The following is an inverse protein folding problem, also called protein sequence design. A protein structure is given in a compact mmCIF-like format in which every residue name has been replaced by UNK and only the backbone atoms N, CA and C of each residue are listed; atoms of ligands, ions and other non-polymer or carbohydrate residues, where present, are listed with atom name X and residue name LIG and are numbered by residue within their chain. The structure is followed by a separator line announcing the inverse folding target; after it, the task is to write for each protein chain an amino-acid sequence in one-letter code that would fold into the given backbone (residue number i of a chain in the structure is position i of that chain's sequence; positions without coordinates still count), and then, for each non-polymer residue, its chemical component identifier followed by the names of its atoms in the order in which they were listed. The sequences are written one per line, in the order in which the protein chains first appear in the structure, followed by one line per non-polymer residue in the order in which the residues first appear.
data_IF_258582090736
#
_entry.id   IF_258582090736
#
_cell.length_a   1.000
_cell.length_b   1.000
_cell.length_c   1.000
_cell.angle_alpha   90.00
_cell.angle_beta   90.00
_cell.angle_gamma   90.00
#
_symmetry.space_group_name_H-M   'P 1'
#
loop_
_entity.id
_entity.type
_entity.pdbx_description
1 polymer ?
#
# COMPACT_ATOMS: atom_id res chain seq x y z
N UNK A 1 29.61 -6.64 1.23
CA UNK A 1 29.29 -5.64 0.67
C UNK A 1 29.67 -5.93 -0.87
N UNK A 2 31.05 -6.34 -0.85
CA UNK A 2 31.78 -6.27 -2.23
C UNK A 2 31.40 -8.08 -3.25
N UNK A 3 30.69 -9.42 -2.34
CA UNK A 3 30.40 -10.17 -2.70
C UNK A 3 29.04 -10.18 -3.77
N UNK A 4 27.97 -9.67 -2.93
CA UNK A 4 26.78 -9.01 -4.44
C UNK A 4 27.37 -8.25 -5.59
N UNK A 5 28.15 -7.41 -5.24
CA UNK A 5 28.36 -6.46 -6.28
C UNK A 5 29.88 -6.90 -7.25
N UNK A 6 30.54 -7.51 -7.01
CA UNK A 6 30.93 -8.76 -7.96
C UNK A 6 30.24 -9.94 -8.43
N UNK A 7 29.28 -10.11 -8.23
CA UNK A 7 28.23 -11.09 -8.89
C UNK A 7 27.59 -10.48 -9.65
N UNK A 8 26.77 -8.88 -9.38
CA UNK A 8 26.42 -8.85 -10.24
C UNK A 8 26.84 -7.95 -11.71
N UNK A 9 28.54 -7.50 -11.59
CA UNK A 9 29.32 -7.34 -12.47
C UNK A 9 30.00 -8.90 -13.54
N UNK A 10 30.41 -9.89 -12.75
CA UNK A 10 30.24 -11.14 -13.34
C UNK A 10 29.08 -11.45 -14.14
N UNK A 11 28.04 -11.18 -14.27
CA UNK A 11 26.56 -11.49 -14.54
C UNK A 11 26.61 -10.10 -15.51
N UNK A 12 27.56 -8.96 -16.17
CA UNK A 12 27.18 -8.05 -16.79
C UNK A 12 26.00 -6.99 -16.52
N UNK A 13 25.62 -7.25 -14.95
CA UNK A 13 24.51 -6.34 -14.69
C UNK A 13 25.50 -5.02 -13.54
N UNK A 14 24.97 -3.59 -14.35
CA UNK A 14 25.43 -2.66 -13.47
C UNK A 14 24.46 -2.08 -12.55
N UNK A 15 25.14 -1.32 -11.39
CA UNK A 15 24.01 -0.59 -10.85
C UNK A 15 24.00 0.44 -10.72
N UNK A 16 22.98 1.91 -10.95
CA UNK A 16 23.42 3.01 -11.29
C UNK A 16 23.90 3.28 -9.88
N UNK A 17 24.98 3.90 -9.08
CA UNK A 17 25.46 4.30 -7.78
C UNK A 17 24.14 5.23 -7.34
N UNK A 18 23.95 6.71 -8.69
CA UNK A 18 22.60 7.76 -8.15
C UNK A 18 21.81 6.98 -6.82
N UNK A 19 20.88 5.70 -7.11
CA UNK A 19 19.69 5.17 -6.89
C UNK A 19 20.15 4.17 -5.77
N UNK A 20 21.32 3.85 -5.07
CA UNK A 20 21.91 3.25 -4.64
C UNK A 20 22.08 3.65 -3.27
N UNK A 21 21.71 2.96 -1.40
CA UNK A 21 22.04 3.28 -0.37
C UNK A 21 22.60 2.34 0.02
N UNK A 22 23.49 2.67 0.47
CA UNK A 22 24.67 1.57 1.11
C UNK A 22 24.94 2.36 2.83
N UNK A 23 24.83 1.24 3.56
CA UNK A 23 25.09 1.51 5.46
C UNK A 23 24.35 2.57 5.87
N UNK A 24 22.70 2.57 5.17
CA UNK A 24 21.70 3.03 6.05
C UNK A 24 20.64 2.33 7.23
N UNK A 25 20.59 3.01 7.90
CA UNK A 25 19.77 2.76 9.41
C UNK A 25 18.09 2.56 8.87
N UNK A 26 18.23 3.40 7.98
CA UNK A 26 16.59 2.84 6.86
C UNK A 26 16.48 3.43 5.75
N UNK A 27 15.67 2.37 4.98
CA UNK A 27 15.56 2.82 3.46
C UNK A 27 14.14 1.89 2.81
N UNK A 28 14.10 2.88 2.14
CA UNK A 28 13.20 2.66 0.88
C UNK A 28 12.82 1.01 0.13
N UNK A 29 12.17 0.16 0.17
CA UNK A 29 12.30 -0.54 -0.61
C UNK A 29 10.46 -1.42 -0.80
N UNK A 30 10.12 -1.40 -1.91
CA UNK A 30 8.80 -1.76 -2.38
C UNK A 30 7.41 -1.39 -1.36
N UNK A 31 7.76 0.03 -1.65
CA UNK A 31 6.73 0.51 -1.12
C UNK A 31 6.91 0.58 0.55
N UNK A 32 7.49 -0.27 1.25
CA UNK A 32 7.58 0.16 2.73
C UNK A 32 9.12 0.38 3.30
N UNK A 33 8.95 1.32 4.56
CA UNK A 33 10.48 1.83 4.77
C UNK A 33 10.92 0.43 5.91
N UNK A 34 12.21 0.14 5.85
CA UNK A 34 12.52 -1.29 6.23
C UNK A 34 13.71 -0.27 6.98
N UNK A 35 13.72 -0.71 8.70
CA UNK A 35 14.15 -0.13 9.41
C UNK A 35 15.04 -1.25 10.28
N UNK A 36 16.00 -0.75 11.61
CA UNK A 36 16.12 -2.24 12.53
C UNK A 36 14.93 -2.73 12.87
N UNK A 37 14.73 -3.82 12.45
CA UNK A 37 13.87 -4.73 13.54
C UNK A 37 12.36 -4.66 12.99
N UNK A 38 12.18 -3.17 11.74
CA UNK A 38 10.19 -3.12 11.89
C UNK A 38 10.43 -3.08 9.95
N UNK A 39 9.60 -2.82 9.67
CA UNK A 39 9.03 -2.60 8.13
C UNK A 39 7.14 -2.02 8.79
N UNK A 40 7.79 -0.67 7.60
CA UNK A 40 6.44 0.55 8.12
C UNK A 40 5.95 0.70 6.43
N UNK A 41 4.93 1.42 6.99
CA UNK A 41 4.08 1.80 5.19
C UNK A 41 4.96 2.83 4.53
N UNK A 42 4.99 3.26 3.52
CA UNK A 42 5.69 4.13 2.94
C UNK A 42 4.86 5.85 3.93
N UNK A 43 5.54 6.85 3.83
CA UNK A 43 4.43 7.92 4.68
C UNK A 43 3.69 8.74 2.91
N UNK A 44 4.82 8.23 2.13
CA UNK A 44 3.79 8.74 0.65
C UNK A 44 2.34 7.90 -0.18
N UNK A 45 2.93 6.44 0.30
CA UNK A 45 1.47 5.90 0.39
C UNK A 45 0.83 5.81 1.35
N UNK A 46 0.99 6.58 2.40
CA UNK A 46 -0.21 7.08 3.25
C UNK A 46 -0.69 8.05 3.19
N UNK A 47 -0.20 8.86 2.20
CA UNK A 47 -0.30 10.82 1.88
C UNK A 47 -1.82 10.10 0.46
N UNK A 48 -1.14 9.25 -0.14
CA UNK A 48 -1.81 8.78 -1.50
C UNK A 48 -3.22 8.06 -0.85
N UNK A 49 -3.18 7.77 0.11
CA UNK A 49 -4.30 7.24 0.84
C UNK A 49 -5.06 8.31 0.99
N UNK A 50 -4.84 8.84 2.04
CA UNK A 50 -5.24 10.10 2.61
C UNK A 50 -6.32 11.36 1.65
N UNK A 51 -5.53 11.32 0.67
CA UNK A 51 -5.88 12.38 -0.55
C UNK A 51 -6.59 11.72 -1.81
N UNK A 52 -6.88 10.01 -1.43
CA UNK A 52 -7.64 9.30 -1.81
C UNK A 52 -9.17 10.06 -3.03
N UNK A 53 -9.68 10.13 -3.97
CA UNK A 53 -10.70 10.58 -4.17
C UNK A 53 -12.05 9.34 -3.61
N UNK A 54 -13.49 9.52 -3.34
CA UNK A 54 -14.37 9.27 -3.85
C UNK A 54 -14.67 8.16 -4.95
N UNK A 55 -14.80 6.74 -4.64
CA UNK A 55 -14.86 6.11 -6.26
C UNK A 55 -16.48 6.46 -6.33
N UNK A 56 -16.22 6.77 -7.63
CA UNK A 56 -17.87 7.46 -8.72
C UNK A 56 -17.78 5.88 -9.44
N UNK A 57 -17.06 4.66 -9.52
CA UNK A 57 -17.23 3.71 -10.51
C UNK A 57 -16.71 2.54 -9.72
N UNK A 58 -17.13 1.71 -9.81
CA UNK A 58 -16.30 0.04 -9.67
C UNK A 58 -15.40 -0.38 -10.22
N UNK A 59 -14.43 0.60 -11.29
CA UNK A 59 -13.25 0.51 -11.25
C UNK A 59 -12.16 1.38 -10.39
N UNK A 60 -12.88 2.52 -10.00
CA UNK A 60 -12.08 3.28 -9.17
C UNK A 60 -12.34 2.62 -8.03
N UNK A 61 -13.35 1.98 -7.34
CA UNK A 61 -13.13 0.89 -6.11
C UNK A 61 -12.06 -0.14 -6.26
N UNK A 62 -12.17 -0.62 -7.46
CA UNK A 62 -11.29 -1.98 -7.61
C UNK A 62 -9.54 -1.48 -7.44
N UNK A 63 -9.66 -0.48 -7.75
CA UNK A 63 -7.97 0.34 -7.56
C UNK A 63 -7.90 0.43 -6.56
N UNK A 64 -8.88 1.45 -6.09
CA UNK A 64 -8.59 1.86 -3.94
C UNK A 64 -8.48 0.33 -3.36
N UNK A 65 -9.21 -0.93 -3.14
CA UNK A 65 -9.23 -1.97 -2.64
C UNK A 65 -7.71 -2.70 -3.16
N UNK A 66 -7.31 -2.69 -4.26
CA UNK A 66 -6.42 -3.43 -4.58
C UNK A 66 -5.21 -2.62 -3.98
N UNK A 67 -4.72 -1.40 -3.99
CA UNK A 67 -3.96 -0.71 -3.50
C UNK A 67 -3.60 -1.02 -1.54
N UNK A 68 -5.03 -1.11 -1.32
CA UNK A 68 -5.38 -1.04 0.55
C UNK A 68 -5.12 -2.64 0.58
N UNK A 69 -5.75 -3.77 -0.34
CA UNK A 69 -5.03 -4.93 -0.29
C UNK A 69 -3.43 -5.49 -0.16
N UNK A 70 -2.98 -4.90 -0.56
CA UNK A 70 -0.85 -4.33 -0.76
C UNK A 70 -0.76 -4.52 1.27
N UNK A 71 -1.77 -3.41 1.91
CA UNK A 71 -1.04 -2.70 3.16
C UNK A 71 -2.00 -3.63 4.25
N UNK A 72 -2.71 -4.96 3.65
CA UNK A 72 -3.89 -5.37 4.22
C UNK A 72 -3.23 -5.73 5.71
N UNK A 73 -2.10 -6.27 5.82
CA UNK A 73 -1.31 -6.43 7.16
C UNK A 73 -1.07 -5.74 8.26
N UNK A 74 -0.90 -4.37 7.83
CA UNK A 74 -0.87 -3.22 8.39
C UNK A 74 -2.06 -2.27 9.62
N UNK A 75 -3.64 -3.10 8.75
CA UNK A 75 -4.70 -2.99 9.10
C UNK A 75 -5.74 -4.10 10.27
N UNK A 76 -5.68 -4.05 11.50
CA UNK A 76 -6.60 -4.77 11.71
C UNK A 76 -7.96 -4.83 11.47
N UNK A 77 -8.36 -6.27 11.43
CA UNK A 77 -9.92 -6.42 10.81
C UNK A 77 -10.10 -5.89 9.38
N UNK A 78 -9.14 -5.62 8.79
CA UNK A 78 -9.19 -4.93 7.46
C UNK A 78 -10.15 -6.05 6.52
N UNK A 79 -10.52 -7.13 6.20
CA UNK A 79 -11.33 -7.67 5.94
C UNK A 79 -12.66 -7.75 6.34
N UNK A 80 -13.25 -7.38 7.76
CA UNK A 80 -14.14 -6.94 7.67
C UNK A 80 -14.62 -5.55 7.94
N UNK A 81 -13.85 -4.52 7.55
CA UNK A 81 -14.07 -3.35 6.91
C UNK A 81 -14.20 -3.06 5.42
N UNK A 82 -13.29 -3.88 4.92
CA UNK A 82 -13.58 -4.00 3.38
C UNK A 82 -14.85 -4.92 2.93
N UNK A 83 -15.46 -5.57 3.81
CA UNK A 83 -16.42 -6.34 3.02
C UNK A 83 -17.66 -5.64 2.41
N UNK A 84 -17.94 -3.74 3.07
CA UNK A 84 -19.03 -3.73 2.36
C UNK A 84 -18.37 -3.18 0.88
N UNK A 85 -17.43 -2.49 1.05
CA UNK A 85 -16.61 -1.84 -0.20
C UNK A 85 -16.62 -3.03 -1.65
N UNK A 86 -16.31 -4.69 -0.66
CA UNK A 86 -16.13 -5.55 -1.59
C UNK A 86 -17.60 -6.01 -2.45
N UNK A 87 -18.76 -6.06 -1.76
CA UNK A 87 -20.02 -6.39 -2.04
C UNK A 87 -20.71 -5.18 -3.46
N UNK A 88 -19.92 -4.14 -3.11
CA UNK A 88 -20.18 -2.99 -4.31
C UNK A 88 -19.14 -3.85 -5.84
N UNK A 89 -18.38 -4.47 -5.72
CA UNK A 89 -17.28 -4.62 -6.45
C UNK A 89 -17.88 -5.80 -7.49
N UNK A 90 -18.82 -6.50 -6.80
CA UNK A 90 -19.92 -7.36 -7.62
C UNK A 90 -20.26 -6.93 -8.95
N UNK A 91 -20.49 -7.91 -10.06
CA UNK A 91 -21.10 -7.31 -11.35
C UNK A 91 -22.49 -7.60 -11.46
N UNK A 92 -22.89 -8.57 -10.24
CA UNK A 92 -24.51 -9.05 -9.71
C UNK A 92 -25.38 -7.86 -9.64
N UNK A 93 -24.90 -6.96 -9.17
CA UNK A 93 -25.35 -5.77 -7.84
C UNK A 93 -25.41 -4.37 -8.70
N UNK A 94 -26.21 -3.49 -9.20
CA UNK A 94 -25.62 -1.77 -9.76
C UNK A 94 -24.74 -1.46 -8.76
N UNK A 95 -23.74 -0.53 -8.86
CA UNK A 95 -22.75 0.10 -8.07
C UNK A 95 -23.19 1.41 -7.20
N UNK A 96 -23.80 1.03 -6.08
CA UNK A 96 -24.44 2.18 -5.61
C UNK A 96 -23.93 2.71 -4.86
N UNK A 97 -23.12 3.86 -4.39
CA UNK A 97 -22.33 3.84 -3.26
C UNK A 97 -23.43 4.32 -1.72
N UNK A 98 -23.57 3.62 -1.10
CA UNK A 98 -24.07 3.92 0.05
C UNK A 98 -23.76 4.09 1.83
N UNK A 99 -24.29 4.49 2.11
CA UNK A 99 -23.81 4.70 3.75
C UNK A 99 -22.61 4.28 4.82
N UNK A 100 -22.82 2.50 4.11
CA UNK A 100 -22.03 1.62 4.58
C UNK A 100 -20.91 1.59 3.90
N UNK A 101 -20.63 1.71 3.03
CA UNK A 101 -19.78 1.57 1.77
C UNK A 101 -19.01 3.12 2.24
N UNK A 102 -19.70 4.17 2.56
CA UNK A 102 -18.64 5.46 2.27
C UNK A 102 -18.11 5.51 4.01
N UNK A 103 -18.49 5.02 5.34
CA UNK A 103 -18.35 4.69 6.45
C UNK A 103 -17.32 3.45 6.67
N UNK A 104 -17.15 2.84 5.70
CA UNK A 104 -15.88 2.04 5.33
C UNK A 104 -14.97 2.12 4.92
N UNK A 105 -15.15 3.31 3.70
CA UNK A 105 -14.08 3.59 3.12
C UNK A 105 -13.57 4.71 3.87
N UNK A 106 -13.75 5.87 4.89
CA UNK A 106 -13.23 6.32 5.89
C UNK A 106 -12.91 5.90 6.94
N UNK A 107 -13.19 4.48 7.43
CA UNK A 107 -12.98 3.48 8.11
C UNK A 107 -10.97 3.40 7.96
N UNK A 108 -11.20 2.69 6.35
CA UNK A 108 -10.14 2.60 6.16
C UNK A 108 -9.29 3.72 5.63
N UNK A 109 -9.72 4.70 5.27
CA UNK A 109 -8.58 5.90 5.02
C UNK A 109 -8.24 6.26 6.68
N UNK A 110 -8.86 6.27 7.43
CA UNK A 110 -8.20 6.32 8.69
C UNK A 110 -7.49 5.31 9.34
N UNK A 111 -7.92 3.92 9.00
CA UNK A 111 -6.56 2.98 9.74
C UNK A 111 -5.25 3.15 8.79
N UNK A 112 -5.45 3.73 7.72
CA UNK A 112 -4.53 4.19 7.31
C UNK A 112 -3.33 4.73 7.44
N UNK A 113 -4.32 5.78 7.96
CA UNK A 113 -3.51 7.43 8.95
C UNK A 113 -3.16 7.25 9.79
N UNK A 114 -3.63 5.95 11.05
CA UNK A 114 -3.91 6.13 12.37
C UNK A 114 -3.16 4.48 12.54
N UNK A 115 -2.43 3.66 11.52
CA UNK A 115 -2.05 2.74 11.47
C UNK A 115 0.02 2.71 12.16
N UNK A 116 0.17 2.32 13.79
CA UNK A 116 1.24 2.17 14.17
C UNK A 116 2.28 2.46 13.09
N UNK A 117 3.34 2.96 12.96
CA UNK A 117 4.29 2.84 12.31
C UNK A 117 5.46 1.63 13.10
#
# INVERSE_FOLDING_TARGET
MIAVLTRLLQSQLYVKAEKCEFHVSSTSFLGFILSAGSVQMDPARIRAVEEWPEPENRKQLQRFLGFANFYRKFIRGFSTIAAPLHRLTSTCQPFTWNSEAEQAFRELKTRFTSAPA
#
